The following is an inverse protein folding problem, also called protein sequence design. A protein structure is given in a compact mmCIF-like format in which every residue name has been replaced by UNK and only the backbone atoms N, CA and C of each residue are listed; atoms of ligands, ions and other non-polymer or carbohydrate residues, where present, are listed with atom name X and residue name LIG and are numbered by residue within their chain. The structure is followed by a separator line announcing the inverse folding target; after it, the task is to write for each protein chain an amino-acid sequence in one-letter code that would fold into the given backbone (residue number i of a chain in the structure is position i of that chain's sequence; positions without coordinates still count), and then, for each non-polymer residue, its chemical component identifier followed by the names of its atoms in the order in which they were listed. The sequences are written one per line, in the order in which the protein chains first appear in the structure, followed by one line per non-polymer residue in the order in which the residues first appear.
data_IF_270685400406
#
_entry.id   IF_270685400406
#
_cell.length_a   1.000
_cell.length_b   1.000
_cell.length_c   1.000
_cell.angle_alpha   90.00
_cell.angle_beta   90.00
_cell.angle_gamma   90.00
#
_symmetry.space_group_name_H-M   'P 1'
#
loop_
_entity.id
_entity.type
_entity.pdbx_description
1 polymer ?
#
# COMPACT_ATOMS: atom_id res chain seq x y z
N UNK A 1 -13.33 -2.67 -6.88
CA UNK A 1 -13.72 -4.01 -6.46
C UNK A 1 -12.37 -4.43 -5.71
N UNK A 2 -12.00 -3.80 -4.49
CA UNK A 2 -10.90 -3.71 -3.77
C UNK A 2 -11.67 -4.97 -2.59
N UNK A 3 -12.68 -5.46 -2.52
CA UNK A 3 -13.37 -6.33 -1.38
C UNK A 3 -12.81 -7.72 -1.84
N UNK A 4 -12.35 -8.28 -3.31
CA UNK A 4 -11.98 -9.43 -3.75
C UNK A 4 -10.87 -10.17 -3.01
N UNK A 5 -10.05 -9.49 -2.59
CA UNK A 5 -8.33 -9.65 -2.39
C UNK A 5 -8.55 -10.83 -1.65
N UNK A 6 -8.40 -12.47 -1.41
CA UNK A 6 -8.05 -13.34 -0.72
C UNK A 6 -6.63 -13.55 -1.09
N UNK A 7 -6.33 -12.74 -0.03
CA UNK A 7 -4.67 -12.73 0.19
C UNK A 7 -4.70 -13.31 1.14
N UNK A 8 -3.73 -14.39 1.89
CA UNK A 8 -3.81 -15.13 3.25
C UNK A 8 -3.85 -14.71 4.62
N UNK A 9 -4.49 -15.27 5.24
CA UNK A 9 -4.44 -14.65 6.65
C UNK A 9 -3.36 -13.38 7.35
N UNK A 10 -2.50 -14.08 6.76
CA UNK A 10 -0.87 -13.44 7.19
C UNK A 10 -0.82 -12.13 6.83
N UNK A 11 -1.07 -11.91 5.52
CA UNK A 11 -1.51 -10.41 4.56
C UNK A 11 -2.08 -9.39 5.37
N UNK A 12 -3.17 -9.95 5.65
CA UNK A 12 -4.21 -8.91 6.26
C UNK A 12 -3.76 -8.94 7.46
N UNK A 13 -2.70 -9.72 8.79
CA UNK A 13 -1.91 -8.91 9.78
C UNK A 13 -1.49 -8.09 9.24
N UNK A 14 -0.37 -8.56 8.21
CA UNK A 14 0.04 -7.58 8.26
C UNK A 14 0.19 -6.10 7.43
N UNK A 15 -1.14 -5.91 7.36
CA UNK A 15 -1.49 -4.28 7.03
C UNK A 15 -2.45 -4.17 8.26
N UNK A 16 -2.49 -5.21 8.84
CA UNK A 16 -2.94 -4.64 10.26
C UNK A 16 -2.08 -4.16 11.30
N UNK A 17 -0.99 -4.69 11.08
CA UNK A 17 0.05 -4.37 12.15
C UNK A 17 0.63 -3.08 11.70
N UNK A 18 1.14 -2.67 10.10
CA UNK A 18 1.13 -1.49 9.50
C UNK A 18 0.37 -0.34 9.85
N UNK A 19 -0.91 -0.51 10.30
CA UNK A 19 -2.08 0.12 10.36
C UNK A 19 -1.56 0.76 11.57
N UNK A 20 -1.49 -0.01 12.82
CA UNK A 20 -1.38 0.06 13.98
C UNK A 20 -0.60 0.97 14.25
N UNK A 21 0.74 0.18 13.60
CA UNK A 21 1.84 0.92 13.97
C UNK A 21 2.39 2.36 13.27
N UNK A 22 1.69 2.66 12.03
CA UNK A 22 1.42 3.99 11.33
C UNK A 22 0.52 5.04 12.42
N UNK A 23 -0.84 4.23 13.02
CA UNK A 23 -1.42 5.12 13.84
C UNK A 23 -0.63 5.54 15.12
N UNK A 24 -0.03 4.67 15.82
CA UNK A 24 0.58 4.96 17.09
C UNK A 24 1.54 5.88 16.97
N UNK A 25 2.60 5.75 15.88
CA UNK A 25 3.44 6.68 15.84
C UNK A 25 2.92 8.10 15.87
N UNK A 26 1.81 8.13 14.56
CA UNK A 26 1.88 9.61 14.41
C UNK A 26 0.83 10.25 15.37
N UNK A 27 -0.06 9.48 15.72
CA UNK A 27 -0.73 9.83 17.20
C UNK A 27 0.51 10.09 18.40
N UNK A 28 1.58 9.78 18.95
CA UNK A 28 2.26 9.98 19.74
C UNK A 28 3.08 10.87 19.20
N UNK A 29 3.46 11.43 18.21
CA UNK A 29 4.72 11.66 17.50
C UNK A 29 3.74 13.47 17.54
N UNK A 30 2.13 13.29 17.11
CA UNK A 30 1.46 14.51 16.88
C UNK A 30 1.15 15.01 18.71
N UNK A 31 1.31 14.11 19.70
CA UNK A 31 1.43 14.65 20.96
C UNK A 31 2.58 14.99 21.67
N UNK A 32 3.34 14.23 21.31
CA UNK A 32 4.87 15.06 21.89
C UNK A 32 5.08 16.68 21.31
N UNK A 33 4.84 17.18 19.72
CA UNK A 33 5.39 17.86 19.19
C UNK A 33 4.20 18.87 18.73
N UNK A 34 3.43 19.45 19.91
CA UNK A 34 2.24 19.64 19.67
C UNK A 34 2.49 21.30 19.26
N UNK A 35 3.68 21.77 20.03
CA UNK A 35 3.99 23.10 19.68
C UNK A 35 4.66 23.65 18.69
N UNK A 36 5.85 22.23 17.73
CA UNK A 36 6.60 22.16 16.48
C UNK A 36 6.02 22.02 15.09
N UNK A 37 4.27 21.64 15.46
CA UNK A 37 3.43 20.86 14.08
C UNK A 37 2.77 22.09 13.80
N UNK A 38 3.40 22.98 12.85
CA UNK A 38 2.75 24.08 12.21
C UNK A 38 2.91 24.04 10.63
N UNK A 39 1.85 23.65 10.07
CA UNK A 39 2.29 23.72 8.06
C UNK A 39 2.26 22.31 7.69
N UNK A 40 3.11 22.37 6.80
CA UNK A 40 3.28 21.00 6.50
C UNK A 40 3.56 19.50 6.91
N UNK A 41 4.15 19.98 7.96
CA UNK A 41 4.31 18.91 8.91
C UNK A 41 3.30 18.10 10.13
N UNK A 42 2.54 18.86 10.18
CA UNK A 42 0.92 18.76 10.46
C UNK A 42 0.58 18.01 9.92
N UNK A 43 0.14 18.42 8.39
CA UNK A 43 -0.81 17.76 7.10
C UNK A 43 0.41 16.36 6.79
N UNK A 44 1.36 16.09 6.78
CA UNK A 44 1.97 14.68 6.25
C UNK A 44 1.98 13.90 7.62
N UNK A 45 1.70 14.06 8.99
CA UNK A 45 1.21 13.29 10.14
C UNK A 45 -0.06 13.18 9.81
N UNK A 46 -1.24 13.78 9.69
CA UNK A 46 -2.24 13.79 9.68
C UNK A 46 -2.68 12.57 8.83
N UNK A 47 -1.84 13.12 7.31
CA UNK A 47 -1.95 12.03 6.05
C UNK A 47 -1.80 10.73 6.50
N UNK A 48 -0.08 9.83 7.43
CA UNK A 48 -0.13 9.04 7.59
C UNK A 48 -0.50 8.61 8.53
N UNK A 49 -1.26 9.19 9.67
CA UNK A 49 -2.05 8.27 10.68
C UNK A 49 -3.79 8.25 10.04
N UNK A 50 -3.99 9.07 9.03
CA UNK A 50 -5.52 8.86 8.58
C UNK A 50 -5.19 7.77 7.90
N UNK A 51 -4.17 7.05 6.54
CA UNK A 51 -4.06 6.18 6.28
C UNK A 51 -3.67 5.06 6.82
N UNK A 52 -2.98 5.24 8.29
CA UNK A 52 -2.94 4.00 8.82
C UNK A 52 -4.27 3.73 9.89
N UNK A 53 -5.32 4.17 9.89
CA UNK A 53 -6.61 4.52 10.32
C UNK A 53 -6.93 3.55 9.45
N UNK A 54 -7.27 3.77 8.06
CA UNK A 54 -7.73 3.53 6.58
C UNK A 54 -7.62 2.31 6.92
N UNK A 55 -5.86 1.48 7.12
CA UNK A 55 -5.08 0.37 7.02
C UNK A 55 -6.17 -0.22 7.97
N UNK A 56 -5.30 -0.26 9.60
CA UNK A 56 -6.57 -0.84 10.31
C UNK A 56 -7.50 -1.46 10.51
N UNK A 57 -8.43 -0.08 10.26
CA UNK A 57 -10.12 -0.64 9.99
C UNK A 57 -10.49 -1.49 9.14
N UNK A 58 -9.72 -1.42 7.93
CA UNK A 58 -10.18 -2.48 6.85
C UNK A 58 -9.77 -3.74 6.66
N UNK A 59 -8.53 -3.72 7.57
CA UNK A 59 -7.90 -5.01 7.79
C UNK A 59 -8.76 -5.77 9.12
N UNK A 60 -8.83 -5.23 10.18
CA UNK A 60 -9.65 -5.51 10.98
C UNK A 60 -11.22 -6.33 10.87
N UNK A 61 -11.77 -5.94 10.10
CA UNK A 61 -13.18 -5.63 9.15
C UNK A 61 -13.20 -7.00 8.48
N UNK A 62 -11.85 -7.52 7.77
CA UNK A 62 -12.06 -8.36 7.24
C UNK A 62 -11.52 -9.90 7.88
N UNK A 63 -10.94 -9.59 9.00
CA UNK A 63 -9.83 -10.64 9.46
C UNK A 63 -11.43 -11.07 10.19
N UNK A 64 -12.59 -9.95 11.15
CA UNK A 64 -13.56 -10.19 11.17
C UNK A 64 -14.60 -11.24 10.63
N UNK A 65 -14.12 -10.50 9.42
CA UNK A 65 -15.36 -11.38 8.35
C UNK A 65 -14.74 -13.05 7.48
N UNK A 66 -13.69 -13.04 7.73
CA UNK A 66 -13.31 -14.43 7.76
C UNK A 66 -12.78 -15.13 8.90
N UNK A 67 -13.40 -14.75 9.92
CA UNK A 67 -13.24 -15.55 11.13
C UNK A 67 -15.13 -16.07 11.28
N UNK A 68 -16.15 -14.92 10.82
CA UNK A 68 -17.56 -15.63 11.16
C UNK A 68 -18.37 -16.05 9.33
N UNK A 69 -17.32 -16.43 8.39
CA UNK A 69 -17.94 -17.21 7.59
C UNK A 69 -17.24 -18.25 7.24
N UNK A 70 -18.36 -19.46 6.51
CA UNK A 70 -18.28 -20.63 6.92
C UNK A 70 -17.11 -21.21 5.47
N UNK A 71 -16.30 -22.00 5.89
CA UNK A 71 -15.18 -22.65 5.08
C UNK A 71 -15.34 -22.90 3.55
N UNK A 72 -16.48 -23.45 3.20
CA UNK A 72 -17.43 -23.36 1.68
C UNK A 72 -17.34 -21.78 0.85
N UNK A 73 -17.96 -20.95 2.25
CA UNK A 73 -18.38 -19.52 1.36
C UNK A 73 -16.59 -19.35 0.86
N UNK A 74 -15.60 -19.20 1.61
CA UNK A 74 -14.39 -18.78 1.41
C UNK A 74 -13.33 -19.89 0.76
N UNK A 75 -13.70 -21.05 0.43
CA UNK A 75 -13.35 -21.89 -0.79
C UNK A 75 -13.87 -21.59 -2.08
N UNK A 76 -15.28 -21.30 -2.21
CA UNK A 76 -15.94 -20.65 -3.38
C UNK A 76 -15.09 -19.28 -3.95
N UNK A 77 -15.26 -18.19 -3.08
CA UNK A 77 -14.15 -17.26 -3.05
C UNK A 77 -12.86 -17.20 -3.85
N UNK A 78 -12.20 -18.30 -3.43
CA UNK A 78 -10.64 -18.58 -3.54
C UNK A 78 -10.56 -19.56 -5.01
N UNK A 79 -11.41 -19.66 -5.50
CA UNK A 79 -11.54 -20.98 -6.63
C UNK A 79 -12.09 -19.59 -7.91
N UNK A 80 -12.74 -18.36 -7.58
CA UNK A 80 -13.15 -17.38 -8.01
C UNK A 80 -11.86 -16.47 -8.16
N UNK A 81 -11.07 -16.11 -7.13
CA UNK A 81 -9.78 -15.55 -7.66
C UNK A 81 -8.89 -16.44 -8.10
N UNK A 82 -8.64 -17.61 -8.23
CA UNK A 82 -7.62 -18.25 -9.21
C UNK A 82 -8.49 -18.52 -10.67
N UNK A 83 -9.54 -17.81 -10.67
CA UNK A 83 -9.95 -18.26 -12.45
C UNK A 83 -9.04 -17.60 -13.22
N UNK A 84 -8.58 -18.04 -14.14
CA UNK A 84 -7.39 -16.90 -15.27
C UNK A 84 -7.58 -15.81 -15.45
N UNK A 85 -9.07 -15.09 -15.66
CA UNK A 85 -9.60 -13.91 -16.62
C UNK A 85 -9.31 -13.22 -15.18
N UNK A 86 -9.86 -14.03 -13.84
CA UNK A 86 -9.32 -12.70 -12.84
C UNK A 86 -7.29 -12.42 -12.57
N UNK A 87 -6.78 -13.47 -12.82
CA UNK A 87 -5.75 -13.22 -12.45
C UNK A 87 -5.11 -12.10 -13.80
N UNK A 88 -5.69 -12.53 -14.97
CA UNK A 88 -5.23 -11.46 -16.05
C UNK A 88 -5.97 -10.02 -15.57
N UNK A 89 -6.56 -9.79 -15.42
CA UNK A 89 -7.15 -8.69 -15.22
C UNK A 89 -6.49 -8.03 -13.79
N UNK A 90 -5.83 -8.92 -13.16
CA UNK A 90 -5.61 -8.07 -11.46
C UNK A 90 -4.00 -7.96 -11.88
N UNK A 91 -3.59 -8.86 -12.91
CA UNK A 91 -2.17 -8.64 -13.79
C UNK A 91 -2.58 -7.29 -14.21
N UNK A 92 -2.83 -7.26 -15.17
CA UNK A 92 -3.37 -5.74 -16.13
C UNK A 92 -3.26 -4.56 -14.60
N UNK A 93 -4.21 -4.46 -13.48
CA UNK A 93 -4.38 -3.64 -12.79
C UNK A 93 -3.07 -3.35 -12.11
N UNK A 94 -2.26 -4.66 -11.62
CA UNK A 94 -0.74 -4.02 -10.94
C UNK A 94 0.14 -3.65 -11.82
N UNK A 95 0.45 -3.45 -13.41
CA UNK A 95 1.00 -3.55 -14.14
C UNK A 95 0.73 -1.83 -14.42
N UNK A 96 -0.74 -1.16 -14.81
CA UNK A 96 -1.41 0.00 -14.81
C UNK A 96 -0.51 0.55 -13.01
N UNK A 97 -0.23 0.08 -12.36
CA UNK A 97 -0.56 0.73 -10.68
C UNK A 97 0.45 0.63 -11.02
N UNK A 98 1.81 0.24 -11.59
CA UNK A 98 3.00 0.11 -11.51
C UNK A 98 3.60 1.55 -12.40
N UNK A 99 3.09 1.37 -13.92
CA UNK A 99 3.19 2.72 -14.70
C UNK A 99 2.68 3.93 -13.70
N UNK A 100 1.86 4.00 -12.77
CA UNK A 100 0.86 5.28 -12.69
C UNK A 100 1.78 5.91 -11.21
N UNK A 101 2.26 4.81 -10.44
CA UNK A 101 3.20 5.46 -9.47
C UNK A 101 4.48 5.23 -9.99
N UNK A 102 5.25 5.02 -11.10
CA UNK A 102 6.42 5.56 -11.08
C UNK A 102 6.23 6.95 -12.20
N UNK A 103 5.45 7.09 -13.05
CA UNK A 103 5.35 8.59 -13.57
C UNK A 103 4.67 9.46 -12.15
N UNK A 104 4.03 8.97 -11.28
CA UNK A 104 4.01 10.19 -10.54
C UNK A 104 4.90 10.86 -9.38
N UNK A 105 6.14 9.87 -9.34
CA UNK A 105 7.01 9.89 -8.49
C UNK A 105 8.16 10.62 -9.64
N UNK A 106 7.97 10.13 -10.73
CA UNK A 106 8.57 11.17 -11.58
C UNK A 106 8.20 12.83 -11.73
N UNK A 107 7.06 12.78 -12.08
CA UNK A 107 6.59 13.97 -11.61
C UNK A 107 6.82 14.52 -10.69
N UNK A 108 6.45 13.76 -9.17
CA UNK A 108 6.92 14.70 -7.78
C UNK A 108 8.77 15.13 -7.95
N UNK A 109 9.56 14.07 -8.36
CA UNK A 109 10.91 14.33 -8.19
C UNK A 109 11.39 15.50 -9.08
N UNK A 110 10.39 16.17 -10.03
CA UNK A 110 10.90 17.12 -11.02
C UNK A 110 10.37 18.05 -10.26
N UNK A 111 9.36 18.22 -9.15
CA UNK A 111 8.84 19.39 -9.02
C UNK A 111 9.24 19.87 -7.59
N UNK A 112 10.13 18.69 -6.84
CA UNK A 112 10.84 18.94 -5.57
C UNK A 112 12.04 19.30 -6.09
N UNK A 113 12.94 18.71 -7.22
CA UNK A 113 13.78 19.63 -7.90
C UNK A 113 13.68 21.07 -8.07
N UNK A 114 12.67 21.69 -8.98
CA UNK A 114 12.14 22.45 -8.99
C UNK A 114 12.13 23.86 -7.81
N UNK A 115 11.38 23.16 -7.01
CA UNK A 115 11.17 23.92 -6.06
C UNK A 115 12.60 23.94 -5.11
N UNK A 116 13.76 23.29 -5.45
CA UNK A 116 15.09 23.10 -4.92
C UNK A 116 15.22 22.70 -3.50
N UNK A 117 14.26 21.70 -3.59
CA UNK A 117 14.11 20.42 -2.52
C UNK A 117 15.28 18.90 -2.95
N UNK A 118 16.60 19.29 -3.07
CA UNK A 118 17.19 18.38 -3.36
C UNK A 118 17.58 17.19 -3.24
N UNK A 119 17.37 16.96 -1.43
CA UNK A 119 17.60 16.04 -0.44
C UNK A 119 15.94 15.04 -1.16
N UNK A 120 14.81 15.76 -0.62
CA UNK A 120 14.01 14.92 -1.03
C UNK A 120 13.83 14.51 -2.77
N UNK A 121 13.78 15.30 -3.55
CA UNK A 121 13.98 15.09 -5.41
C UNK A 121 15.01 13.45 -5.10
N UNK A 122 15.92 13.24 -4.61
CA UNK A 122 16.93 12.22 -4.33
C UNK A 122 16.35 10.63 -3.76
N UNK A 123 15.97 11.36 -2.48
CA UNK A 123 14.89 10.74 -2.32
C UNK A 123 13.73 9.66 -2.85
N UNK A 124 13.16 10.61 -3.67
CA UNK A 124 11.89 9.65 -4.38
C UNK A 124 12.59 9.05 -5.37
N UNK A 125 13.70 9.53 -6.44
CA UNK A 125 14.44 9.09 -7.14
C UNK A 125 14.46 7.45 -6.70
N UNK A 126 15.01 7.42 -5.58
CA UNK A 126 15.58 6.20 -5.07
C UNK A 126 14.81 5.25 -5.04
N UNK A 127 13.15 5.64 -4.30
CA UNK A 127 11.90 4.98 -3.96
C UNK A 127 11.38 4.48 -5.49
N UNK A 128 11.38 5.59 -6.82
CA UNK A 128 11.07 5.31 -8.06
C UNK A 128 11.86 4.10 -8.43
N UNK A 129 13.52 3.79 -8.51
CA UNK A 129 14.09 2.66 -8.76
C UNK A 129 14.07 1.49 -7.97
N UNK A 130 13.96 1.78 -6.34
CA UNK A 130 13.40 0.52 -6.14
C UNK A 130 12.47 -0.12 -5.80
N UNK A 131 11.17 0.89 -6.27
CA UNK A 131 9.93 0.40 -6.82
C UNK A 131 10.19 -0.83 -8.38
N UNK A 132 10.57 -0.02 -9.04
CA UNK A 132 10.97 -0.61 -10.70
C UNK A 132 11.23 -1.92 -10.96
N UNK A 133 12.28 -1.89 -9.74
CA UNK A 133 13.29 -3.20 -9.41
C UNK A 133 12.28 -4.33 -8.62
N UNK A 134 11.53 -3.87 -7.69
CA UNK A 134 10.75 -4.74 -6.90
C UNK A 134 9.23 -5.37 -7.93
N UNK A 135 9.41 -4.66 -9.05
CA UNK A 135 7.90 -4.56 -9.89
C UNK A 135 8.78 -5.94 -11.52
N UNK A 136 9.89 -5.50 -11.65
CA UNK A 136 10.65 -6.28 -12.73
C UNK A 136 10.79 -8.02 -11.48
N UNK A 137 11.16 -7.85 -10.56
CA UNK A 137 11.77 -8.88 -10.11
C UNK A 137 10.04 -9.72 -9.99
N UNK A 138 9.14 -9.18 -9.44
CA UNK A 138 7.87 -9.83 -9.51
C UNK A 138 7.39 -10.07 -10.54
N UNK A 139 7.55 -9.34 -11.55
CA UNK A 139 7.60 -9.73 -12.90
C UNK A 139 8.14 -11.09 -13.35
N UNK A 140 9.68 -11.36 -13.54
CA UNK A 140 10.46 -12.36 -13.23
C UNK A 140 10.22 -13.27 -12.69
N UNK A 141 9.43 -13.69 -11.53
CA UNK A 141 9.20 -14.46 -10.50
C UNK A 141 7.86 -15.24 -11.10
N UNK A 142 7.40 -14.46 -11.42
CA UNK A 142 5.57 -15.15 -12.27
C UNK A 142 5.81 -15.21 -13.44
N UNK A 143 6.87 -14.56 -14.57
CA UNK A 143 7.06 -15.60 -15.71
C UNK A 143 7.79 -16.70 -15.61
N UNK A 144 8.41 -17.32 -14.56
CA UNK A 144 9.07 -18.61 -14.30
C UNK A 144 8.33 -19.45 -13.71
N UNK A 145 7.35 -19.30 -13.03
CA UNK A 145 6.16 -20.19 -12.59
C UNK A 145 4.77 -20.57 -13.14
N UNK A 146 5.06 -20.15 -14.54
CA UNK A 146 4.12 -20.38 -15.96
C UNK A 146 4.85 -21.22 -16.84
#
# INVERSE_FOLDING_TARGET
MLCKTIVSKKYWYLLLLTGAVSLVVGTVWAITNKGELNGGPAMLIGMFTGLGAVLFIFSAIRLAYMAAVSPVKLKKEEIKFRDERNIQITRLSLSASGVAATLAFAVLACIFFWLGYIIPAFCLLGAMWLQVLVTVIAHRVYNAKM
#
